data_IF_682329215273
#
_entry.id   IF_682329215273
#
_cell.length_a   1.000
_cell.length_b   1.000
_cell.length_c   1.000
_cell.angle_alpha   90.00
_cell.angle_beta   90.00
_cell.angle_gamma   90.00
#
_symmetry.space_group_name_H-M   'P 1'
#
loop_
_entity.id
_entity.type
_entity.pdbx_description
1 polymer ?
#
# COMPACT_ATOMS: atom_id res chain seq x y z
N UNK A 1 -2.51 1.18 -2.15
CA UNK A 1 -0.92 0.95 -2.87
C UNK A 1 -0.83 1.49 -4.00
N UNK A 2 0.05 1.99 -4.95
CA UNK A 2 0.85 2.47 -6.35
C UNK A 2 1.69 0.84 -6.45
N UNK A 3 1.69 0.61 -7.84
CA UNK A 3 2.13 -0.31 -8.63
C UNK A 3 2.69 0.06 -9.69
N UNK A 4 4.05 -0.29 -10.14
CA UNK A 4 5.13 -0.30 -11.32
C UNK A 4 4.30 -1.11 -12.53
N UNK A 5 4.74 -1.01 -13.07
CA UNK A 5 4.41 -2.15 -15.03
C UNK A 5 4.46 -3.80 -14.65
N UNK A 6 5.38 -4.18 -13.94
CA UNK A 6 5.81 -5.63 -13.32
C UNK A 6 4.72 -5.98 -12.48
N UNK A 7 3.25 -5.22 -11.74
CA UNK A 7 2.70 -5.27 -10.40
C UNK A 7 3.50 -4.85 -9.18
N UNK A 8 4.67 -4.96 -9.52
CA UNK A 8 5.13 -4.75 -7.90
C UNK A 8 4.97 -3.28 -7.42
N UNK A 9 4.75 -3.23 -5.97
CA UNK A 9 4.58 -2.37 -4.83
C UNK A 9 5.41 -1.13 -5.23
N UNK A 10 5.44 -0.16 -5.70
CA UNK A 10 6.49 0.68 -5.05
C UNK A 10 6.03 1.53 -4.38
N UNK A 11 4.90 2.11 -3.45
CA UNK A 11 4.44 2.70 -2.95
C UNK A 11 3.57 2.08 -1.89
N UNK A 12 3.39 1.78 -0.57
CA UNK A 12 2.00 1.31 0.32
C UNK A 12 1.79 2.31 1.10
N UNK A 13 0.13 2.12 1.51
CA UNK A 13 0.00 2.96 2.74
C UNK A 13 -0.91 1.72 3.61
N UNK A 14 -0.61 1.72 4.98
CA UNK A 14 -1.55 1.02 5.68
C UNK A 14 -2.24 1.74 6.49
N UNK A 15 -4.20 1.58 6.58
CA UNK A 15 -5.03 2.11 7.75
C UNK A 15 -5.60 1.33 8.40
N UNK A 16 -5.38 1.42 9.71
CA UNK A 16 -5.66 0.41 10.40
C UNK A 16 -7.19 0.90 11.21
N UNK A 17 -7.81 0.05 12.04
CA UNK A 17 -9.18 0.12 12.69
C UNK A 17 -9.08 1.43 13.88
N UNK A 18 -7.80 1.33 14.59
CA UNK A 18 -7.55 2.11 15.51
C UNK A 18 -6.87 3.95 15.00
N UNK A 19 -7.22 3.95 13.36
CA UNK A 19 -6.51 4.99 13.36
C UNK A 19 -4.88 5.22 12.92
N UNK A 20 -3.88 3.94 13.48
CA UNK A 20 -2.85 4.23 13.21
C UNK A 20 -2.67 3.85 11.15
N UNK A 21 -1.62 4.84 10.98
CA UNK A 21 -1.39 4.87 9.97
C UNK A 21 0.48 4.38 9.67
N UNK A 22 0.36 3.67 8.70
CA UNK A 22 2.08 3.08 8.01
C UNK A 22 2.05 3.31 6.95
N UNK A 23 3.50 3.97 6.27
CA UNK A 23 3.57 4.04 4.71
C UNK A 23 5.30 3.32 4.40
N UNK A 24 5.13 2.56 3.41
CA UNK A 24 6.61 1.97 2.68
C UNK A 24 6.42 2.83 1.36
N UNK A 25 7.36 2.91 0.89
CA UNK A 25 8.46 2.95 -0.23
C UNK A 25 9.30 2.27 -0.58
N UNK A 26 10.09 2.44 -2.35
CA UNK A 26 11.32 2.12 -2.37
C UNK A 26 12.94 2.27 -1.40
N UNK A 27 12.63 3.55 -1.07
CA UNK A 27 13.32 4.38 -1.12
C UNK A 27 14.20 4.30 0.78
N UNK A 28 12.61 4.20 1.78
CA UNK A 28 12.41 3.99 3.39
C UNK A 28 11.37 2.70 3.52
N UNK A 29 12.08 1.72 2.99
CA UNK A 29 11.52 0.59 4.02
C UNK A 29 11.30 0.79 5.72
N UNK A 30 10.37 0.67 6.43
CA UNK A 30 10.42 0.99 7.55
C UNK A 30 10.39 -0.78 8.43
N UNK A 31 10.36 -0.43 9.90
CA UNK A 31 10.17 -1.42 10.56
C UNK A 31 8.86 -2.07 10.43
N UNK A 32 7.97 -1.55 10.16
CA UNK A 32 6.05 -1.78 10.76
C UNK A 32 5.83 -2.15 9.53
N UNK A 33 6.20 -1.76 8.27
CA UNK A 33 5.88 -2.19 6.75
C UNK A 33 6.27 -2.00 6.10
N UNK A 34 5.86 -3.23 4.72
CA UNK A 34 7.03 -3.35 4.09
C UNK A 34 7.00 -3.23 2.81
N UNK A 35 7.33 -3.73 1.40
CA UNK A 35 6.70 -3.33 -0.06
C UNK A 35 6.62 -4.85 0.27
N UNK A 36 5.68 -5.65 -0.76
CA UNK A 36 5.64 -6.78 -1.19
C UNK A 36 6.41 -7.48 -2.09
N UNK A 37 7.35 -8.52 -2.02
CA UNK A 37 9.10 -8.80 -3.10
C UNK A 37 8.15 -9.75 -3.90
N UNK A 38 7.26 -9.67 -4.14
CA UNK A 38 6.80 -10.85 -5.35
C UNK A 38 5.32 -9.72 -5.57
N UNK A 39 5.16 -9.69 -7.18
CA UNK A 39 3.65 -8.58 -8.04
C UNK A 39 2.73 -9.24 -7.27
N UNK A 40 1.82 -8.12 -7.24
CA UNK A 40 0.11 -7.94 -6.83
C UNK A 40 -0.43 -8.85 -7.20
N UNK A 41 -1.08 -9.85 -7.22
CA UNK A 41 -2.52 -10.83 -8.03
C UNK A 41 -3.06 -9.95 -8.84
N UNK A 42 -3.14 -10.34 -10.10
CA UNK A 42 -4.93 -9.25 -10.50
C UNK A 42 -6.16 -9.10 -9.47
N UNK A 43 -6.58 -8.01 -9.37
CA UNK A 43 -7.92 -7.60 -9.22
C UNK A 43 -9.26 -8.52 -8.51
N UNK A 44 -9.16 -9.25 -9.98
CA UNK A 44 -10.22 -10.15 -10.25
C UNK A 44 -9.90 -11.66 -9.54
N UNK A 45 -8.50 -12.35 -8.68
CA UNK A 45 -8.35 -12.96 -7.86
C UNK A 45 -8.13 -12.43 -6.68
N UNK A 46 -7.56 -11.40 -6.54
CA UNK A 46 -7.89 -10.75 -5.08
C UNK A 46 -9.43 -10.75 -4.83
N UNK A 47 -10.11 -10.58 -5.39
CA UNK A 47 -11.55 -10.82 -5.41
C UNK A 47 -12.60 -11.28 -5.17
N UNK A 48 -11.83 -12.66 -5.60
CA UNK A 48 -12.23 -14.22 -5.45
C UNK A 48 -12.51 -14.30 -4.14
N UNK A 49 -11.51 -14.15 -3.62
CA UNK A 49 -11.36 -14.49 -1.85
C UNK A 49 -12.64 -13.63 -1.06
N UNK A 50 -13.48 -14.04 -0.47
CA UNK A 50 -14.25 -13.37 0.28
C UNK A 50 -13.37 -12.03 1.39
N UNK A 51 -12.65 -12.77 1.88
CA UNK A 51 -12.24 -11.90 2.84
C UNK A 51 -11.11 -10.68 2.33
N UNK A 52 -11.09 -10.21 1.04
CA UNK A 52 -10.91 -9.03 0.45
C UNK A 52 -11.66 -8.68 -0.11
N UNK A 53 -12.06 -7.39 -0.65
CA UNK A 53 -12.82 -6.21 -1.33
C UNK A 53 -11.10 -5.32 -1.83
N UNK A 54 -11.08 -5.55 -3.45
CA UNK A 54 -10.01 -4.69 -3.95
C UNK A 54 -10.81 -3.63 -4.79
N UNK A 55 -10.57 -2.80 -4.93
CA UNK A 55 -10.93 -1.66 -6.39
C UNK A 55 -9.29 -1.25 -6.52
N UNK A 56 -9.19 -0.77 -8.02
CA UNK A 56 -8.63 0.75 -8.20
C UNK A 56 -8.94 2.11 -7.47
N UNK A 57 -8.59 2.84 -7.04
CA UNK A 57 -8.25 4.23 -7.19
C UNK A 57 -7.47 5.06 -7.86
N UNK A 58 -7.93 6.77 -7.81
CA UNK A 58 -7.14 7.62 -8.51
C UNK A 58 -5.60 7.49 -8.31
N UNK A 59 -5.22 8.16 -8.77
CA UNK A 59 -3.86 8.84 -8.46
C UNK A 59 -3.40 9.89 -7.23
N UNK A 60 -5.01 10.53 -7.48
CA UNK A 60 -5.17 11.63 -5.80
C UNK A 60 -5.58 11.16 -4.99
N UNK A 61 -6.32 9.98 -5.04
CA UNK A 61 -6.74 9.59 -3.84
C UNK A 61 -5.85 8.79 -2.95
N UNK A 62 -4.74 8.39 -4.08
CA UNK A 62 -3.79 7.38 -3.61
C UNK A 62 -2.80 8.42 -2.51
N UNK A 63 -2.57 9.70 -3.27
CA UNK A 63 -1.50 11.26 -2.90
C UNK A 63 -2.20 11.71 -1.69
N UNK A 64 -3.33 11.67 -1.36
CA UNK A 64 -4.13 12.25 -0.15
C UNK A 64 -3.68 11.23 1.00
N UNK A 65 -4.05 10.01 0.61
CA UNK A 65 -3.61 9.06 2.04
C UNK A 65 -2.38 9.04 2.14
N UNK A 66 -1.60 9.01 1.13
CA UNK A 66 0.08 8.98 1.51
C UNK A 66 0.50 10.24 2.29
N UNK A 67 -0.14 11.53 1.89
CA UNK A 67 0.41 12.76 2.84
C UNK A 67 0.01 12.66 3.97
N UNK A 68 -1.28 12.53 4.67
CA UNK A 68 -2.15 11.87 5.60
C UNK A 68 -1.13 11.39 6.64
N UNK A 69 -0.16 9.98 5.78
CA UNK A 69 0.67 9.28 6.83
C UNK A 69 1.61 10.00 6.83
N UNK A 70 2.40 9.95 8.16
CA UNK A 70 3.73 10.09 8.58
C UNK A 70 4.58 9.33 8.47
N UNK A 71 6.05 10.05 7.52
CA UNK A 71 7.33 9.14 7.12
C UNK A 71 7.36 8.68 8.47
N UNK A 72 7.80 7.16 8.56
CA UNK A 72 8.13 6.87 9.93
C UNK A 72 9.79 7.23 9.59
N UNK A 73 9.91 7.92 10.97
CA UNK A 73 11.81 7.57 10.81
C UNK A 73 11.54 6.84 12.11
N UNK A 74 12.77 5.66 11.13
CA UNK A 74 13.76 4.83 11.67
C UNK A 74 14.41 5.58 13.19
N UNK A 75 14.09 5.23 14.44
CA UNK A 75 14.54 5.41 15.58
C UNK A 75 16.51 5.02 15.34
#
# INVERSE_FOLDING_TARGET
>A
MELDAEDMEIRKVHVYPDGLRERADTTLPDKDTWLADEPTPPLDEINSDPQFEGRWITKEEFEEEWNKTPQQRGA
#
